data_IF_456747205283
#
_entry.id   IF_456747205283
#
_cell.length_a   1.000
_cell.length_b   1.000
_cell.length_c   1.000
_cell.angle_alpha   90.00
_cell.angle_beta   90.00
_cell.angle_gamma   90.00
#
_symmetry.space_group_name_H-M   'P 1'
#
loop_
_entity.id
_entity.type
_entity.pdbx_description
1 polymer ?
#
# COMPACT_ATOMS: atom_id res chain seq x y z
N UNK A 1 15.69 -3.48 18.99
CA UNK A 1 15.02 -4.36 19.47
C UNK A 1 13.48 -4.77 18.47
N UNK A 2 13.22 -5.78 18.33
CA UNK A 2 12.36 -6.51 17.61
C UNK A 2 11.08 -6.71 18.37
N UNK A 3 9.73 -5.93 18.29
CA UNK A 3 8.41 -6.57 19.25
C UNK A 3 7.99 -7.40 18.73
N UNK A 4 7.80 -7.81 17.81
CA UNK A 4 7.23 -9.16 17.01
C UNK A 4 7.84 -10.19 16.18
N UNK A 5 7.61 -11.35 16.48
CA UNK A 5 7.97 -12.20 14.72
C UNK A 5 9.51 -12.74 15.53
N UNK A 6 9.99 -13.20 14.05
CA UNK A 6 11.59 -13.46 14.41
C UNK A 6 11.76 -13.02 12.83
N UNK A 7 13.42 -12.66 12.86
CA UNK A 7 13.64 -12.35 11.40
C UNK A 7 15.51 -12.57 11.58
N UNK A 8 15.23 -13.73 10.40
CA UNK A 8 16.88 -14.35 10.23
C UNK A 8 17.90 -13.10 8.90
N UNK A 9 18.64 -12.52 9.62
CA UNK A 9 19.10 -11.38 8.90
C UNK A 9 20.76 -12.02 8.16
N UNK A 10 20.54 -12.23 6.91
CA UNK A 10 22.29 -13.06 6.01
C UNK A 10 22.63 -11.72 5.72
N UNK A 11 24.06 -11.40 6.14
CA UNK A 11 24.67 -10.04 5.39
C UNK A 11 25.81 -10.28 4.23
N UNK A 12 26.31 -9.35 3.57
CA UNK A 12 26.94 -9.87 1.98
C UNK A 12 28.34 -10.66 2.84
N UNK A 13 28.78 -10.03 3.73
CA UNK A 13 30.14 -11.27 4.04
C UNK A 13 29.78 -12.82 4.74
N UNK A 14 28.03 -13.13 4.49
CA UNK A 14 27.93 -14.45 4.57
C UNK A 14 27.51 -14.61 6.33
N UNK A 15 27.48 -13.46 7.13
CA UNK A 15 27.64 -13.49 8.51
C UNK A 15 25.89 -13.56 8.83
N UNK A 16 25.42 -14.15 9.91
CA UNK A 16 23.78 -14.63 10.39
C UNK A 16 23.75 -14.35 11.36
N UNK A 17 22.11 -13.37 11.33
CA UNK A 17 21.97 -12.22 12.51
C UNK A 17 20.62 -12.80 12.93
N UNK A 18 20.22 -13.03 13.81
CA UNK A 18 18.65 -13.57 14.05
C UNK A 18 18.12 -12.44 15.06
N UNK A 19 17.38 -11.83 14.98
CA UNK A 19 16.50 -10.57 15.91
C UNK A 19 15.12 -11.61 16.24
N UNK A 20 14.78 -11.97 17.72
CA UNK A 20 13.80 -12.24 17.98
C UNK A 20 13.18 -11.26 18.37
N UNK A 21 11.94 -11.23 18.29
CA UNK A 21 10.54 -10.13 18.83
C UNK A 21 10.33 -10.54 20.36
N UNK A 22 9.69 -10.08 21.04
CA UNK A 22 9.47 -9.97 22.33
C UNK A 22 8.11 -10.67 22.47
N UNK A 23 7.19 -11.05 21.56
CA UNK A 23 5.80 -11.18 21.07
C UNK A 23 6.25 -12.43 19.99
N UNK A 24 5.25 -13.86 19.96
CA UNK A 24 5.61 -14.37 18.83
C UNK A 24 4.77 -13.77 17.79
N UNK A 25 5.28 -13.88 16.46
CA UNK A 25 4.72 -13.69 15.45
C UNK A 25 5.45 -14.21 14.30
N UNK A 26 5.18 -13.51 13.21
CA UNK A 26 5.65 -14.22 11.74
C UNK A 26 7.73 -14.75 11.76
N UNK A 27 7.54 -15.19 11.30
CA UNK A 27 8.98 -15.80 10.86
C UNK A 27 9.58 -15.37 9.30
N UNK A 28 10.66 -14.60 8.99
CA UNK A 28 10.92 -13.93 8.25
C UNK A 28 12.48 -14.66 7.83
N UNK A 29 13.06 -14.97 6.78
CA UNK A 29 14.33 -14.66 6.25
C UNK A 29 15.12 -13.11 5.45
N UNK A 30 15.73 -12.38 5.53
CA UNK A 30 16.08 -11.29 4.20
C UNK A 30 17.60 -11.55 4.25
N UNK A 31 18.18 -11.60 3.25
CA UNK A 31 19.47 -11.78 2.48
C UNK A 31 20.13 -10.22 1.86
N UNK A 32 20.87 -9.69 2.74
CA UNK A 32 21.41 -8.35 1.53
C UNK A 32 22.53 -8.89 1.05
N UNK A 33 22.50 -8.64 -0.55
CA UNK A 33 23.67 -9.20 -1.49
C UNK A 33 24.47 -7.72 -1.04
N UNK A 34 24.72 -6.84 -0.55
CA UNK A 34 25.39 -5.65 -1.04
C UNK A 34 25.53 -4.79 0.21
N UNK A 35 26.56 -4.55 0.60
CA UNK A 35 26.74 -3.32 1.72
C UNK A 35 25.64 -1.55 1.66
N UNK A 36 25.83 -1.90 -0.04
CA UNK A 36 24.60 -0.41 -0.64
C UNK A 36 23.15 -0.51 -0.20
N UNK A 37 22.81 -2.00 -0.11
CA UNK A 37 21.25 -2.56 0.07
C UNK A 37 21.27 -1.91 1.55
N UNK A 38 22.43 -1.97 2.63
CA UNK A 38 22.34 -1.77 3.95
C UNK A 38 22.53 -0.48 4.35
N UNK A 39 23.23 0.14 3.77
CA UNK A 39 23.12 1.58 3.97
C UNK A 39 21.96 2.51 3.25
N UNK A 40 21.17 2.10 2.11
CA UNK A 40 19.73 2.15 1.20
C UNK A 40 19.00 2.17 2.36
N UNK A 41 19.02 1.04 3.13
CA UNK A 41 17.86 0.39 4.34
C UNK A 41 17.97 1.42 5.37
N UNK A 42 19.06 1.18 6.15
CA UNK A 42 18.95 2.68 7.04
C UNK A 42 19.06 3.88 6.75
N UNK A 43 19.48 4.74 5.83
CA UNK A 43 19.21 6.00 5.26
C UNK A 43 17.83 6.38 4.85
N UNK A 44 17.78 5.70 3.95
CA UNK A 44 16.03 5.81 3.18
C UNK A 44 15.00 5.10 3.86
N UNK A 45 14.52 4.39 5.07
CA UNK A 45 14.02 3.54 5.64
C UNK A 45 13.02 2.44 4.85
N UNK A 46 11.68 2.80 5.22
CA UNK A 46 10.65 1.65 4.21
C UNK A 46 10.69 1.97 2.92
N UNK A 47 11.10 3.03 2.48
CA UNK A 47 11.74 3.48 0.99
C UNK A 47 12.89 2.96 -0.06
N UNK A 48 14.16 3.13 1.03
CA UNK A 48 15.46 2.56 0.23
C UNK A 48 15.24 1.06 0.41
N UNK A 49 14.32 0.52 1.69
CA UNK A 49 14.43 -0.99 1.90
C UNK A 49 13.55 -1.70 0.47
N UNK A 50 12.55 -0.86 -0.08
CA UNK A 50 11.62 -1.10 -0.98
C UNK A 50 12.83 -1.24 -2.14
N UNK A 51 13.42 0.15 -2.56
CA UNK A 51 13.81 0.25 -3.54
C UNK A 51 15.20 -0.68 -3.59
N UNK A 52 15.58 -1.07 -2.76
CA UNK A 52 17.07 -1.99 -2.65
C UNK A 52 16.08 -3.92 -2.93
N UNK A 53 15.12 -4.04 -2.65
CA UNK A 53 14.55 -5.01 -3.02
C UNK A 53 14.14 -4.81 -4.26
N UNK A 54 13.61 -4.15 -4.92
CA UNK A 54 13.38 -3.54 -6.67
C UNK A 54 14.89 -4.02 -7.75
N UNK A 55 15.42 -3.02 -6.82
CA UNK A 55 17.26 -3.70 -7.12
C UNK A 55 17.41 -4.94 -7.14
N UNK A 56 17.07 -5.42 -6.89
CA UNK A 56 17.45 -7.22 -6.34
C UNK A 56 18.75 -7.18 -5.56
N UNK A 57 18.80 -6.44 -4.91
CA UNK A 57 20.02 -6.28 -4.13
C UNK A 57 19.47 -6.49 -2.44
N UNK A 58 18.30 -6.85 -1.98
CA UNK A 58 17.76 -7.35 -1.30
C UNK A 58 17.05 -8.77 -1.88
N UNK A 59 17.13 -9.56 -1.02
CA UNK A 59 16.18 -11.15 -1.28
C UNK A 59 15.61 -11.44 -0.02
N UNK A 60 14.52 -12.12 -0.07
CA UNK A 60 13.82 -12.68 0.94
C UNK A 60 12.39 -13.61 0.16
N UNK A 61 12.20 -14.80 0.39
CA UNK A 61 11.09 -15.67 0.00
C UNK A 61 9.87 -15.35 0.83
N UNK A 62 9.73 -14.64 2.18
CA UNK A 62 8.62 -14.03 2.50
C UNK A 62 8.91 -12.73 3.27
N UNK A 63 8.98 -11.84 2.04
CA UNK A 63 8.58 -10.48 1.54
C UNK A 63 7.25 -9.84 2.57
N UNK A 64 6.61 -10.31 2.71
CA UNK A 64 4.65 -10.41 2.90
C UNK A 64 5.14 -10.18 4.77
N UNK A 65 6.18 -11.41 4.82
CA UNK A 65 5.85 -11.21 6.73
C UNK A 65 6.77 -10.78 6.93
N UNK A 66 7.89 -9.86 6.51
CA UNK A 66 8.66 -9.25 6.77
C UNK A 66 8.21 -7.72 6.71
N UNK A 67 7.30 -7.35 5.75
CA UNK A 67 6.27 -5.97 6.03
C UNK A 67 5.29 -6.05 6.69
N UNK A 68 4.47 -7.15 7.71
CA UNK A 68 3.67 -7.50 8.52
C UNK A 68 4.28 -7.46 9.85
N UNK A 69 5.79 -7.74 9.99
CA UNK A 69 6.41 -7.29 10.94
C UNK A 69 7.21 -5.94 11.57
N UNK A 70 7.10 -5.25 10.03
CA UNK A 70 7.48 -3.79 9.82
C UNK A 70 6.38 -3.12 10.32
N UNK A 71 5.01 -3.32 9.49
CA UNK A 71 3.95 -2.83 9.94
C UNK A 71 3.21 -2.59 11.03
N UNK A 72 3.25 -3.67 11.87
CA UNK A 72 3.29 -3.69 13.41
C UNK A 72 3.29 -2.54 14.47
N UNK A 73 2.76 -1.61 14.24
CA UNK A 73 2.71 -0.33 15.17
C UNK A 73 3.63 -0.53 16.19
N UNK A 74 4.13 -1.48 17.28
CA UNK A 74 5.30 -1.55 18.16
C UNK A 74 6.61 -2.41 17.93
N UNK A 75 6.71 -2.01 16.47
CA UNK A 75 7.74 -3.41 15.64
C UNK A 75 9.18 -3.11 16.47
N UNK A 76 9.39 -1.58 16.59
CA UNK A 76 10.51 -1.68 17.12
C UNK A 76 11.47 -1.09 16.23
N UNK A 77 10.99 -1.07 14.93
CA UNK A 77 12.08 -0.65 13.42
C UNK A 77 12.17 0.45 13.39
N UNK A 78 11.48 1.29 14.58
CA UNK A 78 11.55 2.79 14.00
C UNK A 78 12.78 3.49 14.08
N UNK A 79 13.33 4.00 13.00
CA UNK A 79 14.59 4.07 12.58
C UNK A 79 15.15 5.82 13.78
N UNK A 80 15.61 5.51 14.92
CA UNK A 80 16.04 6.35 15.68
C UNK A 80 17.48 6.63 15.53
N UNK A 81 18.24 6.27 14.29
CA UNK A 81 19.61 6.95 14.19
C UNK A 81 19.18 8.58 13.99
N UNK A 82 20.93 8.68 14.22
CA UNK A 82 21.10 10.26 14.19
C UNK A 82 20.94 10.90 12.71
N UNK A 83 21.38 9.55 11.69
CA UNK A 83 21.53 10.05 10.27
C UNK A 83 19.49 9.95 9.76
N UNK A 84 18.84 9.24 10.57
CA UNK A 84 17.23 9.88 10.28
C UNK A 84 16.75 11.22 10.11
N UNK A 85 17.34 12.17 11.36
CA UNK A 85 17.01 13.20 11.29
C UNK A 85 17.57 14.70 10.14
N UNK A 86 18.66 13.61 9.95
CA UNK A 86 19.32 14.11 8.36
C UNK A 86 18.42 13.89 7.12
N UNK A 87 17.71 12.57 7.00
CA UNK A 87 17.29 12.30 5.93
C UNK A 87 16.02 13.35 5.93
N UNK A 88 15.19 13.25 7.20
CA UNK A 88 14.05 13.64 7.73
C UNK A 88 13.89 14.81 7.35
N UNK A 89 15.37 15.87 7.47
CA UNK A 89 15.29 16.99 6.87
C UNK A 89 15.69 17.39 5.52
N UNK A 90 16.17 16.51 4.73
CA UNK A 90 16.06 16.53 3.52
C UNK A 90 14.99 16.13 2.63
N UNK A 91 14.38 15.28 3.18
CA UNK A 91 13.10 14.66 2.50
C UNK A 91 12.13 15.89 3.07
N UNK A 92 12.24 16.65 4.01
CA UNK A 92 11.00 18.08 4.50
C UNK A 92 11.15 18.87 3.44
N UNK A 93 12.44 19.37 2.91
CA UNK A 93 13.24 20.27 2.17
C UNK A 93 12.59 19.91 0.29
N UNK A 94 12.63 18.77 0.13
CA UNK A 94 12.26 17.70 -1.29
C UNK A 94 10.65 17.77 -1.01
N UNK A 95 9.96 17.67 -0.11
CA UNK A 95 8.41 17.72 0.06
C UNK A 95 8.08 19.15 -0.21
N UNK A 96 8.96 20.33 0.24
CA UNK A 96 8.13 21.98 -0.10
C UNK A 96 8.66 22.45 -1.38
N UNK A 97 9.76 21.55 -1.96
CA UNK A 97 9.34 21.22 -3.56
C UNK A 97 8.40 21.23 -4.41
N UNK A 98 8.01 19.85 -3.86
CA UNK A 98 6.99 18.89 -4.56
C UNK A 98 5.54 19.35 -3.49
N UNK A 99 5.27 20.76 -3.25
CA UNK A 99 3.94 20.95 -2.61
C UNK A 99 3.08 20.35 -3.58
N UNK A 100 1.30 20.07 -3.08
CA UNK A 100 0.38 20.08 -3.81
C UNK A 100 0.09 21.63 -4.63
N UNK A 101 0.59 21.75 -5.23
CA UNK A 101 0.31 22.80 -6.11
C UNK A 101 -1.04 22.81 -7.22
N UNK A 102 -1.91 23.17 -7.81
CA UNK A 102 -2.76 23.05 -8.81
C UNK A 102 -1.85 22.42 -9.96
N UNK A 103 -1.09 23.18 -10.64
CA UNK A 103 0.08 22.45 -11.67
C UNK A 103 1.03 20.69 -11.44
N UNK A 104 1.05 20.83 -9.66
CA UNK A 104 1.58 19.79 -9.33
C UNK A 104 0.68 19.14 -8.69
N UNK A 105 -0.37 18.86 -8.73
CA UNK A 105 -1.31 18.10 -7.94
C UNK A 105 -1.32 17.34 -9.58
N UNK A 106 -2.10 17.93 -10.59
CA UNK A 106 -2.43 17.27 -11.99
C UNK A 106 -1.27 16.08 -12.50
N UNK A 107 0.39 16.90 -12.57
CA UNK A 107 1.32 15.63 -12.40
C UNK A 107 1.27 14.52 -11.80
N UNK A 108 1.35 15.04 -10.34
CA UNK A 108 1.06 13.49 -8.99
C UNK A 108 0.11 13.00 -9.42
N UNK A 109 -1.05 13.09 -9.81
CA UNK A 109 -2.43 12.35 -10.48
C UNK A 109 -1.72 11.58 -11.35
N UNK A 110 -2.00 12.32 -12.44
CA UNK A 110 -0.89 11.56 -13.44
C UNK A 110 -0.08 10.54 -13.34
N UNK A 111 0.79 10.74 -12.58
CA UNK A 111 2.05 9.49 -12.39
C UNK A 111 1.56 8.53 -11.71
N UNK A 112 0.21 8.47 -10.67
CA UNK A 112 -0.64 7.70 -9.66
C UNK A 112 -1.46 7.08 -10.65
N UNK A 113 -1.90 7.84 -11.73
CA UNK A 113 -2.73 6.88 -12.71
C UNK A 113 -1.79 6.27 -14.12
N UNK A 114 -0.64 6.50 -14.33
CA UNK A 114 0.33 6.35 -15.28
C UNK A 114 1.03 4.76 -15.16
N UNK A 115 0.62 3.71 -14.11
CA UNK A 115 0.76 2.41 -14.51
C UNK A 115 0.06 1.67 -15.41
N UNK A 116 -1.44 2.32 -15.81
CA UNK A 116 -1.50 1.82 -16.39
C UNK A 116 -2.96 0.47 -15.99
N UNK A 117 -3.75 0.14 -16.74
CA UNK A 117 -4.07 -0.64 -16.33
C UNK A 117 -4.34 -2.18 -16.10
N UNK A 118 -3.35 -2.40 -16.63
CA UNK A 118 -2.68 -3.72 -16.51
C UNK A 118 -2.25 -4.06 -15.17
N UNK A 119 -1.37 -3.30 -14.61
CA UNK A 119 -1.21 -2.95 -13.16
C UNK A 119 -2.12 -3.55 -11.97
N UNK A 120 -3.30 -2.44 -12.28
CA UNK A 120 -4.26 -2.36 -11.28
C UNK A 120 -4.77 -3.84 -11.66
N UNK A 121 -5.22 -4.70 -12.58
CA UNK A 121 -6.11 -5.24 -12.90
C UNK A 121 -5.38 -6.68 -12.37
N UNK A 122 -4.01 -6.91 -12.33
CA UNK A 122 -3.72 -7.75 -11.01
C UNK A 122 -4.01 -8.14 -9.91
N UNK A 123 -4.49 -6.87 -9.11
CA UNK A 123 -5.13 -7.30 -8.10
C UNK A 123 -6.17 -6.16 -7.56
N UNK A 124 -6.60 -5.53 -8.25
CA UNK A 124 -8.29 -5.05 -8.34
C UNK A 124 -8.73 -6.20 -8.41
N UNK A 125 -10.60 -5.94 -8.38
CA UNK A 125 -11.76 -6.91 -8.67
C UNK A 125 -12.19 -6.70 -10.47
N UNK A 126 -12.80 -7.34 -11.16
CA UNK A 126 -13.64 -7.39 -11.83
C UNK A 126 -14.26 -6.01 -12.00
N UNK A 127 -14.61 -5.28 -11.56
CA UNK A 127 -15.29 -3.93 -11.24
C UNK A 127 -14.16 -2.51 -11.50
N UNK A 128 -13.04 -2.96 -11.21
CA UNK A 128 -11.39 -2.21 -10.79
C UNK A 128 -11.76 -1.22 -9.96
N UNK A 129 -12.77 -1.71 -9.07
CA UNK A 129 -13.03 -0.86 -7.69
C UNK A 129 -11.51 -0.01 -6.83
N UNK A 130 -11.30 0.64 -6.77
CA UNK A 130 -9.90 1.10 -6.47
C UNK A 130 -10.23 2.19 -4.87
N UNK A 131 -11.13 1.42 -4.59
CA UNK A 131 -11.11 1.70 -3.15
C UNK A 131 -11.78 0.61 -1.98
N UNK A 132 -11.55 0.65 -0.76
CA UNK A 132 -11.65 -0.39 0.20
C UNK A 132 -13.25 -1.20 -0.11
N UNK A 133 -13.63 -2.25 0.24
CA UNK A 133 -14.48 -3.21 -0.12
C UNK A 133 -14.99 -3.20 1.32
N UNK A 134 -16.80 -3.63 1.05
CA UNK A 134 -17.21 -4.00 2.43
C UNK A 134 -17.41 -5.27 2.95
N UNK A 135 -16.41 -6.43 3.24
CA UNK A 135 -16.83 -7.35 3.86
C UNK A 135 -17.66 -7.74 5.21
N UNK A 136 -18.13 -6.88 6.29
CA UNK A 136 -19.09 -6.85 6.77
C UNK A 136 -18.79 -7.77 7.94
N UNK A 137 -17.25 -8.56 7.96
CA UNK A 137 -17.16 -9.67 9.00
C UNK A 137 -17.00 -10.75 8.44
N UNK A 138 -17.62 -10.87 7.08
CA UNK A 138 -17.83 -12.11 6.48
C UNK A 138 -16.88 -12.73 5.64
N UNK A 139 -16.47 -14.04 5.40
CA UNK A 139 -15.62 -14.54 4.08
C UNK A 139 -15.77 -14.77 3.49
N UNK A 140 -16.67 -13.53 2.23
CA UNK A 140 -16.69 -13.64 0.74
C UNK A 140 -15.65 -13.07 -0.01
N UNK A 141 -15.72 -13.14 -1.55
CA UNK A 141 -14.73 -12.46 -2.11
C UNK A 141 -14.37 -11.11 -2.31
N UNK A 142 -13.60 -10.90 -2.97
CA UNK A 142 -13.65 -9.06 -3.21
C UNK A 142 -14.84 -8.72 -4.09
N UNK A 143 -14.93 -9.18 -5.24
CA UNK A 143 -16.01 -8.69 -5.78
C UNK A 143 -17.71 -8.69 -5.13
N UNK A 144 -17.24 -9.94 -4.40
CA UNK A 144 -18.92 -9.92 -3.21
C UNK A 144 -18.57 -8.60 -2.45
N UNK A 145 -17.51 -8.40 -1.90
CA UNK A 145 -17.35 -7.08 -1.10
C UNK A 145 -17.73 -6.02 -1.51
N UNK A 146 -17.23 -6.26 -2.99
CA UNK A 146 -17.44 -4.58 -3.54
C UNK A 146 -18.96 -3.96 -4.07
N UNK A 147 -19.32 -5.17 -4.38
CA UNK A 147 -20.75 -5.24 -4.83
C UNK A 147 -21.58 -5.01 -3.13
N UNK A 148 -21.43 -5.70 -2.54
CA UNK A 148 -22.04 -5.86 -0.89
C UNK A 148 -21.95 -3.93 -0.58
N UNK A 149 -20.46 -3.49 -0.88
CA UNK A 149 -20.02 -1.80 -0.67
C UNK A 149 -21.41 -0.83 -1.34
N UNK A 150 -21.51 -0.99 -2.79
CA UNK A 150 -22.54 -1.01 -3.74
C UNK A 150 -23.61 -0.87 -3.33
N UNK A 151 -24.25 -1.64 -2.74
CA UNK A 151 -25.63 -2.17 -1.94
C UNK A 151 -25.58 -0.98 -1.03
N UNK A 152 -24.87 -1.21 -0.12
CA UNK A 152 -24.81 -0.22 1.43
C UNK A 152 -25.32 1.20 0.86
N UNK A 153 -24.27 1.58 -0.14
CA UNK A 153 -24.25 3.07 -0.60
C UNK A 153 -25.33 3.53 -1.02
N UNK A 154 -25.71 2.85 -1.89
CA UNK A 154 -27.30 2.62 -2.37
C UNK A 154 -28.20 2.94 -1.93
N UNK A 155 -28.69 2.15 -0.63
CA UNK A 155 -29.45 2.03 0.97
C UNK A 155 -29.26 3.00 1.55
N UNK A 156 -28.03 4.18 1.46
CA UNK A 156 -27.66 5.10 2.01
C UNK A 156 -28.32 6.15 1.59
N UNK A 157 -28.03 6.36 0.48
CA UNK A 157 -28.62 7.62 -0.68
C UNK A 157 -30.17 7.13 -1.22
N UNK A 158 -30.63 6.33 -0.53
CA UNK A 158 -32.39 5.76 -0.45
C UNK A 158 -31.92 5.88 -2.58
N UNK A 159 -31.51 5.14 -3.22
CA UNK A 159 -31.17 5.19 -4.58
C UNK A 159 -32.43 4.59 -5.18
N UNK A 160 -33.14 5.44 -5.77
CA UNK A 160 -34.18 4.63 -6.69
C UNK A 160 -34.35 4.91 -8.00
N UNK A 161 -35.07 3.56 -9.12
CA UNK A 161 -35.48 3.81 -10.51
C UNK A 161 -35.52 4.89 -10.71
N UNK A 162 -34.52 5.27 -11.71
CA UNK A 162 -34.34 6.34 -12.60
C UNK A 162 -33.78 7.63 -12.10
N UNK A 163 -33.41 7.75 -10.92
CA UNK A 163 -32.38 8.83 -10.14
C UNK A 163 -31.57 9.15 -11.01
N UNK A 164 -31.40 10.64 -11.19
CA UNK A 164 -30.09 11.63 -11.40
C UNK A 164 -29.17 11.68 -9.93
N UNK A 165 -27.82 10.72 -10.52
CA UNK A 165 -26.82 10.58 -9.52
C UNK A 165 -25.45 11.28 -10.30
N UNK A 166 -25.19 12.39 -9.08
CA UNK A 166 -23.34 13.02 -9.60
C UNK A 166 -22.78 12.05 -8.75
N UNK A 167 -21.75 11.34 -9.21
CA UNK A 167 -20.41 10.74 -8.86
C UNK A 167 -19.33 11.24 -8.92
N UNK A 168 -18.77 11.98 -7.33
CA UNK A 168 -17.27 12.65 -7.91
C UNK A 168 -16.33 11.42 -6.89
N UNK A 169 -15.80 11.62 -8.21
CA UNK A 169 -14.37 10.67 -7.87
C UNK A 169 -14.53 9.46 -8.31
N UNK A 170 -15.23 8.73 -10.13
CA UNK A 170 -15.66 7.73 -10.10
C UNK A 170 -14.85 6.24 -10.80
N UNK A 171 -13.32 7.01 -10.43
CA UNK A 171 -12.71 5.69 -10.79
C UNK A 171 -12.91 5.31 -12.40
N UNK A 172 -13.17 4.04 -12.31
CA UNK A 172 -13.22 3.40 -13.65
C UNK A 172 -14.99 3.30 -13.72
N UNK A 173 -15.38 3.94 -13.19
CA UNK A 173 -16.89 3.82 -12.77
C UNK A 173 -17.72 2.61 -12.44
N UNK A 174 -16.87 2.06 -11.56
CA UNK A 174 -17.61 0.87 -11.14
C UNK A 174 -19.15 0.69 -9.95
N UNK A 175 -19.13 1.56 -9.34
CA UNK A 175 -20.40 2.10 -9.17
C UNK A 175 -21.33 2.60 -9.84
N UNK A 176 -21.22 3.37 -10.77
CA UNK A 176 -21.83 4.49 -11.63
C UNK A 176 -22.47 2.62 -12.67
N UNK A 177 -21.97 1.80 -13.30
CA UNK A 177 -22.05 0.85 -13.73
C UNK A 177 -23.19 -0.29 -12.30
N UNK A 178 -22.83 0.02 -12.05
CA UNK A 178 -23.76 -1.13 -10.73
C UNK A 178 -24.89 -0.20 -10.67
N UNK A 179 -25.08 1.29 -9.92
CA UNK A 179 -26.03 2.09 -10.07
C UNK A 179 -27.12 1.61 -11.49
N UNK A 180 -26.85 1.98 -12.59
CA UNK A 180 -26.89 2.01 -14.05
C UNK A 180 -27.68 1.16 -14.02
N UNK A 181 -27.21 -0.24 -14.03
CA UNK A 181 -27.40 -1.67 -14.02
C UNK A 181 -28.85 -2.11 -13.50
N UNK A 182 -28.67 -1.66 -12.18
CA UNK A 182 -29.42 -2.27 -10.55
C UNK A 182 -30.75 -1.14 -10.62
N UNK A 183 -30.51 0.25 -11.11
CA UNK A 183 -31.30 1.00 -10.91
C UNK A 183 -31.73 1.99 -11.71
N UNK A 184 -31.19 1.61 -12.95
CA UNK A 184 -31.32 2.38 -14.39
C UNK A 184 -31.47 3.47 -13.94
N UNK A 185 -30.15 4.38 -12.80
CA UNK A 185 -30.01 5.69 -12.94
C UNK A 185 -29.38 6.34 -13.72
N UNK A 186 -29.54 7.23 -14.01
CA UNK A 186 -28.06 8.21 -15.11
C UNK A 186 -27.27 8.72 -14.00
N UNK A 187 -26.52 8.47 -14.32
CA UNK A 187 -25.48 9.03 -14.08
C UNK A 187 -23.84 10.02 -14.59
N UNK A 188 -23.71 11.14 -13.83
CA UNK A 188 -23.14 11.93 -14.37
C UNK A 188 -21.61 11.96 -13.41
#
# INVERSE_FOLDING_TARGET
>A
NLSLGKIKVTFPNKEIKIFIGKKQGPVANIEFLTDGAIKKTILGGSLGFCEAIISGEIISTEIHKIIEIGGYKESGLNTSGKGYYLFKLINKVFHFFNRNSISGSKKNISTHYDLGNNFYKLWLDKSMTYSSAFFGGEKISLEKAQEKKYLKISKIVELQKKNKVLEIGCGWGGFAEFAAKHYNSIIT
#
